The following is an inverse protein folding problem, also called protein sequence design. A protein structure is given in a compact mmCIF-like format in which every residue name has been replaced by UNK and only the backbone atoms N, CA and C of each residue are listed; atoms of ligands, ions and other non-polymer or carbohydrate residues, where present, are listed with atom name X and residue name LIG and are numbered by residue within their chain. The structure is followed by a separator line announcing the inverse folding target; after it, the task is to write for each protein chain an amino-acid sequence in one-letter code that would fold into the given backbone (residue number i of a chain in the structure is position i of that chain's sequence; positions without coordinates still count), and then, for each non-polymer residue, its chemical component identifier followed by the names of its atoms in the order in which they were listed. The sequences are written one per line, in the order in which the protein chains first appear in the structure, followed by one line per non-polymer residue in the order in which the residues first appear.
data_IF_481225403430
#
_entry.id   IF_481225403430
#
_cell.length_a   1.000
_cell.length_b   1.000
_cell.length_c   1.000
_cell.angle_alpha   90.00
_cell.angle_beta   90.00
_cell.angle_gamma   90.00
#
_symmetry.space_group_name_H-M   'P 1'
#
loop_
_entity.id
_entity.type
_entity.pdbx_description
1 polymer ?
#
# COMPACT_ATOMS: atom_id res chain seq x y z
N UNK A 1 10.92 -10.06 5.12
CA UNK A 1 11.16 -9.27 5.90
C UNK A 1 10.24 -7.59 6.09
N UNK A 2 9.33 -6.98 6.45
CA UNK A 2 9.48 -5.58 6.59
C UNK A 2 9.91 -5.14 6.06
N UNK A 3 10.17 -3.43 5.86
CA UNK A 3 11.13 -2.42 5.78
C UNK A 3 11.07 -1.70 7.04
N UNK A 4 12.48 -1.13 7.01
CA UNK A 4 12.73 -0.39 8.59
C UNK A 4 12.61 0.65 7.79
N UNK A 5 11.59 1.80 8.72
CA UNK A 5 11.90 3.65 8.86
C UNK A 5 13.34 3.86 8.81
N UNK A 6 13.51 4.85 7.42
CA UNK A 6 14.55 5.30 7.02
C UNK A 6 15.64 6.16 8.03
N UNK A 7 14.16 6.47 9.06
CA UNK A 7 14.91 7.55 10.15
C UNK A 7 14.46 6.63 11.79
N UNK A 8 15.72 7.22 12.39
CA UNK A 8 16.04 6.68 14.05
C UNK A 8 14.62 7.03 14.64
N UNK A 9 13.82 6.29 15.36
CA UNK A 9 12.84 6.81 16.23
C UNK A 9 13.42 7.62 17.38
N UNK A 10 13.38 8.69 17.87
CA UNK A 10 13.50 9.14 18.32
C UNK A 10 12.35 9.41 20.18
N UNK A 11 12.29 9.65 20.94
CA UNK A 11 11.46 10.04 22.25
C UNK A 11 12.29 10.46 23.10
N UNK A 12 11.52 11.83 23.33
CA UNK A 12 12.45 12.57 24.39
C UNK A 12 11.44 13.09 25.99
N UNK A 13 12.19 12.75 26.60
CA UNK A 13 11.72 12.58 28.01
C UNK A 13 11.77 13.77 28.98
N UNK A 14 11.02 14.69 29.44
CA UNK A 14 11.22 15.72 29.76
C UNK A 14 10.09 16.12 31.11
N UNK A 15 10.30 16.73 32.40
CA UNK A 15 9.31 17.22 33.10
C UNK A 15 8.43 18.38 32.63
N UNK A 16 6.92 18.16 33.26
CA UNK A 16 5.83 18.91 32.76
C UNK A 16 5.89 19.83 33.42
N UNK A 17 6.93 21.17 33.22
CA UNK A 17 7.43 22.03 33.64
C UNK A 17 7.36 23.72 32.50
N UNK A 18 7.16 24.81 32.93
CA UNK A 18 6.93 26.08 31.92
C UNK A 18 8.13 26.14 31.35
N UNK A 19 9.20 25.43 31.84
CA UNK A 19 10.86 25.34 31.54
C UNK A 19 11.23 23.66 31.81
N UNK A 20 11.13 22.58 30.61
CA UNK A 20 11.25 21.57 30.51
C UNK A 20 12.82 21.02 30.76
N UNK A 21 12.90 20.22 31.61
CA UNK A 21 14.17 19.68 32.33
C UNK A 21 14.19 18.09 31.65
N UNK A 22 15.06 17.78 30.93
CA UNK A 22 15.44 16.42 30.52
C UNK A 22 15.94 15.56 31.49
N UNK A 23 15.07 14.46 31.05
CA UNK A 23 15.55 13.30 32.47
C UNK A 23 16.27 12.16 31.83
N UNK A 24 17.28 12.22 32.12
CA UNK A 24 18.46 11.19 31.84
C UNK A 24 18.26 9.80 32.57
N UNK A 25 19.19 8.59 31.95
CA UNK A 25 18.68 7.77 32.79
C UNK A 25 17.30 6.53 32.78
N UNK A 26 16.25 7.03 32.27
CA UNK A 26 14.79 6.58 32.36
C UNK A 26 14.82 5.69 31.39
N UNK A 27 14.41 4.80 31.65
CA UNK A 27 14.63 3.32 30.51
C UNK A 27 12.82 3.47 30.32
N UNK A 28 13.12 3.23 28.89
CA UNK A 28 11.74 3.28 27.96
C UNK A 28 12.02 2.49 27.19
N UNK A 29 10.72 1.68 27.35
CA UNK A 29 10.32 0.25 26.32
C UNK A 29 9.47 0.62 25.21
N UNK A 30 9.79 -0.31 24.10
CA UNK A 30 9.25 0.34 23.29
C UNK A 30 8.24 -0.78 22.47
N UNK A 31 6.67 -0.62 22.51
CA UNK A 31 6.06 -2.06 22.10
C UNK A 31 5.52 -1.93 20.73
N UNK A 32 5.85 -2.53 19.70
CA UNK A 32 4.58 -2.43 18.95
C UNK A 32 3.62 -3.08 18.55
N UNK A 33 2.65 -3.20 18.08
CA UNK A 33 1.87 -3.75 17.74
C UNK A 33 1.34 -3.37 16.10
N UNK A 34 0.54 -4.34 15.72
CA UNK A 34 0.54 -4.64 14.16
C UNK A 34 0.76 -5.77 13.46
N UNK A 35 0.29 -6.05 12.02
CA UNK A 35 0.27 -7.30 11.32
C UNK A 35 1.89 -7.36 10.81
N UNK A 36 1.97 -8.41 10.39
CA UNK A 36 3.17 -8.42 9.43
C UNK A 36 4.77 -8.33 10.34
N UNK A 37 4.83 -8.51 11.97
CA UNK A 37 5.69 -8.85 12.64
C UNK A 37 6.77 -7.61 12.68
N UNK A 38 6.24 -5.99 13.05
CA UNK A 38 6.92 -5.07 13.53
C UNK A 38 7.38 -5.46 14.65
N UNK A 39 8.99 -4.90 14.70
CA UNK A 39 10.08 -4.96 16.19
C UNK A 39 10.74 -3.79 16.11
N UNK A 40 11.26 -3.58 17.34
CA UNK A 40 11.89 -1.95 18.32
C UNK A 40 13.29 -2.78 17.71
N UNK A 41 14.61 -2.28 17.62
CA UNK A 41 15.53 -2.67 17.78
C UNK A 41 16.69 -1.51 18.66
N UNK A 42 17.12 -1.44 19.62
CA UNK A 42 16.58 -2.36 20.84
C UNK A 42 15.35 -1.28 21.14
N UNK A 43 14.46 -2.80 21.53
CA UNK A 43 13.10 -2.93 22.05
C UNK A 43 12.86 -1.86 23.88
N UNK A 44 14.40 -1.69 24.13
CA UNK A 44 14.63 -0.84 25.21
C UNK A 44 15.51 -0.36 25.28
N UNK A 45 15.46 1.04 25.52
CA UNK A 45 16.79 1.89 25.97
C UNK A 45 16.75 2.82 26.90
N UNK A 46 17.30 3.25 27.10
CA UNK A 46 18.05 4.43 28.44
C UNK A 46 17.97 5.92 27.80
N UNK A 47 17.44 6.40 28.49
CA UNK A 47 17.89 8.43 28.49
C UNK A 47 18.62 8.58 28.36
N UNK A 48 19.07 9.40 27.60
CA UNK A 48 20.64 10.54 27.04
C UNK A 48 20.57 11.63 28.27
N UNK A 49 21.59 12.16 28.31
CA UNK A 49 21.46 13.64 29.09
C UNK A 49 20.70 14.50 28.79
N UNK A 50 20.01 14.85 27.24
CA UNK A 50 19.34 15.42 26.69
C UNK A 50 17.93 14.85 27.10
N UNK A 51 17.48 13.42 28.08
CA UNK A 51 16.23 12.72 27.89
C UNK A 51 15.86 12.54 26.81
N UNK A 52 16.79 11.71 25.16
CA UNK A 52 16.49 11.20 24.52
C UNK A 52 16.76 9.98 24.60
N UNK A 53 15.58 8.68 24.13
CA UNK A 53 15.55 7.73 23.88
C UNK A 53 15.63 7.05 22.41
N UNK A 54 16.26 6.40 21.72
CA UNK A 54 16.82 6.04 20.49
C UNK A 54 16.27 4.52 20.46
N UNK A 55 15.75 4.06 19.22
CA UNK A 55 15.52 3.29 18.44
C UNK A 55 15.08 2.62 17.38
N UNK A 56 15.50 1.45 16.63
CA UNK A 56 14.76 1.65 15.06
C UNK A 56 13.81 0.97 14.86
N UNK A 57 12.73 1.30 14.05
CA UNK A 57 11.44 0.77 14.15
C UNK A 57 11.37 -0.20 12.93
N UNK A 58 11.21 -1.40 12.60
CA UNK A 58 11.28 -2.37 11.41
C UNK A 58 9.85 -2.23 10.78
N UNK A 59 9.28 -1.90 10.46
CA UNK A 59 7.58 -2.27 9.94
C UNK A 59 7.07 -3.75 9.47
N UNK A 60 6.21 -4.33 9.65
CA UNK A 60 5.94 -5.80 9.02
C UNK A 60 5.89 -5.86 7.56
N UNK A 61 5.59 -6.94 6.87
CA UNK A 61 5.25 -7.02 5.58
C UNK A 61 4.14 -6.60 5.12
N UNK A 62 2.95 -6.31 5.95
CA UNK A 62 1.93 -5.39 5.39
C UNK A 62 1.79 -3.85 5.21
N UNK A 63 1.27 -3.04 4.07
CA UNK A 63 0.92 -1.82 3.72
C UNK A 63 0.09 -1.46 4.83
N UNK A 64 -0.01 0.05 4.92
CA UNK A 64 -1.44 0.92 5.89
C UNK A 64 -0.42 1.18 7.19
N UNK A 65 -1.22 1.59 7.91
CA UNK A 65 -0.87 2.53 9.39
C UNK A 65 -0.30 1.51 10.33
N UNK A 66 0.55 1.64 11.11
CA UNK A 66 1.42 1.04 12.43
C UNK A 66 1.50 2.01 13.63
N UNK A 67 0.97 1.16 14.53
CA UNK A 67 1.04 2.17 15.70
C UNK A 67 1.80 1.32 16.79
N UNK A 68 2.53 1.96 17.52
CA UNK A 68 3.21 1.61 18.87
C UNK A 68 3.62 2.34 19.52
N UNK A 69 3.67 2.09 21.14
CA UNK A 69 3.94 2.57 21.97
C UNK A 69 5.02 2.53 22.55
N UNK A 70 5.53 4.24 23.26
CA UNK A 70 6.97 4.24 24.10
C UNK A 70 6.26 4.37 25.45
N UNK A 71 6.87 3.09 26.45
CA UNK A 71 6.52 3.50 28.41
C UNK A 71 7.63 3.94 28.23
N UNK A 72 7.79 5.09 29.43
CA UNK A 72 9.05 5.00 30.47
C UNK A 72 8.13 4.01 31.59
N UNK A 73 9.23 3.14 31.83
CA UNK A 73 8.74 2.27 32.96
C UNK A 73 9.84 2.82 34.25
N UNK A 74 9.32 2.41 35.95
CA UNK A 74 9.86 2.60 36.72
C UNK A 74 10.36 0.97 37.71
N UNK A 75 10.89 1.40 38.43
CA UNK A 75 11.07 0.07 39.36
C UNK A 75 9.99 -0.59 39.75
N UNK A 76 9.99 -1.53 39.43
CA UNK A 76 8.83 -2.89 39.69
C UNK A 76 8.15 -2.89 38.45
N UNK A 77 8.06 -2.28 37.28
CA UNK A 77 7.67 -2.28 36.21
C UNK A 77 6.91 -1.61 36.10
N UNK A 78 6.58 -0.58 36.76
CA UNK A 78 5.47 0.29 36.54
C UNK A 78 5.58 1.41 35.35
N UNK A 79 4.56 1.48 34.33
CA UNK A 79 4.43 2.30 33.45
C UNK A 79 4.18 3.56 34.37
N UNK A 80 4.93 4.92 34.01
CA UNK A 80 4.50 5.76 34.30
C UNK A 80 4.09 6.87 33.46
N UNK A 81 4.30 6.83 31.83
CA UNK A 81 4.74 7.88 30.65
C UNK A 81 3.99 6.97 29.80
N UNK A 82 3.70 7.23 28.77
CA UNK A 82 3.40 6.40 27.41
C UNK A 82 3.16 7.99 26.22
N UNK A 83 3.78 7.52 24.98
CA UNK A 83 4.02 8.13 24.32
C UNK A 83 3.35 7.21 23.28
N UNK A 84 2.59 7.76 21.58
CA UNK A 84 2.25 6.78 20.73
C UNK A 84 3.34 7.09 19.71
N UNK A 85 3.54 6.48 18.95
CA UNK A 85 4.08 6.58 17.96
C UNK A 85 3.27 6.03 16.58
N UNK A 86 3.63 6.62 15.83
CA UNK A 86 2.47 6.12 14.33
C UNK A 86 3.60 6.40 12.99
N UNK A 87 3.38 5.17 12.07
CA UNK A 87 4.43 4.92 10.90
C UNK A 87 3.32 4.70 9.77
N UNK A 88 3.25 5.11 8.64
CA UNK A 88 2.67 4.18 7.61
C UNK A 88 3.63 3.47 6.75
N UNK A 89 3.53 2.10 6.66
CA UNK A 89 4.14 1.31 5.84
C UNK A 89 3.38 1.61 4.13
N UNK A 90 4.07 1.77 3.33
CA UNK A 90 3.30 1.65 1.80
C UNK A 90 3.65 0.49 0.82
N UNK A 91 2.89 -0.07 0.28
CA UNK A 91 3.76 -0.77 -0.69
C UNK A 91 5.30 -1.20 -1.11
N UNK A 92 5.22 -2.16 -1.02
CA UNK A 92 6.59 -2.55 -2.47
C UNK A 92 6.36 -2.24 -3.87
N UNK A 93 7.80 -2.63 -4.12
CA UNK A 93 7.42 -2.29 -5.91
C UNK A 93 6.56 -3.44 -6.60
N UNK A 94 5.30 -3.18 -7.42
CA UNK A 94 5.10 -3.74 -8.30
C UNK A 94 5.28 -5.16 -8.20
N UNK A 95 4.52 -6.04 -8.25
CA UNK A 95 5.26 -7.61 -8.51
C UNK A 95 3.95 -8.32 -9.50
N UNK A 96 2.46 -8.25 -8.86
CA UNK A 96 1.41 -8.90 -9.83
C UNK A 96 0.62 -8.30 -9.85
N UNK A 97 0.21 -8.51 -11.10
CA UNK A 97 -1.39 -7.57 -11.95
C UNK A 97 -2.34 -9.00 -12.20
N UNK A 98 -3.84 -9.47 -11.30
CA UNK A 98 -4.91 -9.49 -11.71
C UNK A 98 -6.25 -8.76 -12.61
N UNK A 99 -6.81 -9.52 -12.88
CA UNK A 99 -8.27 -8.89 -13.36
C UNK A 99 -9.44 -8.57 -12.01
N UNK A 100 -10.10 -7.73 -11.95
CA UNK A 100 -10.80 -7.97 -10.82
C UNK A 100 -12.28 -7.75 -11.93
N UNK A 101 -13.05 -8.73 -11.73
CA UNK A 101 -14.66 -8.74 -12.37
C UNK A 101 -14.45 -9.58 -13.50
N UNK A 102 -15.40 -9.58 -14.10
CA UNK A 102 -15.37 -10.24 -15.58
C UNK A 102 -14.21 -9.82 -17.05
N UNK A 103 -13.11 -10.80 -17.35
CA UNK A 103 -12.40 -10.34 -18.31
C UNK A 103 -12.94 -11.14 -19.29
N UNK A 104 -13.93 -11.51 -19.73
CA UNK A 104 -15.17 -11.69 -20.86
C UNK A 104 -16.66 -11.25 -20.62
N UNK A 105 -17.52 -10.45 -21.29
CA UNK A 105 -18.69 -9.67 -21.14
C UNK A 105 -19.38 -10.15 -22.43
N UNK A 106 -20.69 -9.84 -22.64
CA UNK A 106 -21.65 -10.10 -23.64
C UNK A 106 -21.68 -8.28 -23.66
N UNK A 107 -21.85 -7.58 -25.23
CA UNK A 107 -22.18 -6.51 -25.38
C UNK A 107 -22.68 -6.33 -26.79
N UNK A 108 -23.00 -4.71 -27.00
CA UNK A 108 -23.65 -4.56 -28.22
C UNK A 108 -22.92 -3.44 -29.01
N UNK A 109 -22.99 -3.45 -30.22
CA UNK A 109 -22.40 -2.74 -31.03
C UNK A 109 -22.72 -1.16 -30.65
N UNK A 110 -21.53 -0.37 -30.57
CA UNK A 110 -21.84 1.13 -30.45
C UNK A 110 -22.07 1.00 -29.14
N UNK A 111 -22.13 0.01 -28.19
CA UNK A 111 -22.23 0.50 -26.50
C UNK A 111 -21.56 0.16 -25.68
N UNK A 112 -21.26 1.29 -24.64
CA UNK A 112 -20.38 0.70 -23.67
C UNK A 112 -20.55 -0.46 -22.98
N UNK A 113 -19.73 -1.47 -22.30
CA UNK A 113 -19.97 -2.60 -21.78
C UNK A 113 -20.69 -1.93 -20.22
N UNK A 114 -21.47 -3.44 -19.76
CA UNK A 114 -21.74 -3.07 -18.72
C UNK A 114 -21.39 -3.22 -16.92
N UNK A 115 -19.61 -3.54 -17.50
CA UNK A 115 -19.23 -3.58 -15.86
C UNK A 115 -17.40 -3.13 -16.73
N UNK A 116 -16.95 -2.00 -16.33
CA UNK A 116 -15.55 -1.43 -16.56
C UNK A 116 -14.50 -2.79 -16.38
N UNK A 117 -13.27 -2.45 -17.24
CA UNK A 117 -12.38 -3.20 -17.46
C UNK A 117 -11.68 -2.59 -16.11
N UNK A 118 -11.52 -3.88 -15.32
CA UNK A 118 -10.37 -3.87 -14.24
C UNK A 118 -9.73 -4.49 -13.70
N UNK A 119 -8.69 -3.85 -13.57
CA UNK A 119 -6.86 -4.83 -12.62
C UNK A 119 -6.98 -4.19 -11.58
N UNK A 120 -6.23 -5.14 -10.36
CA UNK A 120 -5.59 -4.87 -9.23
C UNK A 120 -4.15 -5.24 -9.59
N UNK A 121 -3.31 -4.41 -8.77
CA UNK A 121 -1.77 -4.42 -8.97
C UNK A 121 -1.10 -4.91 -7.50
N UNK A 122 -0.12 -5.42 -6.92
CA UNK A 122 0.08 -6.10 -5.81
C UNK A 122 1.36 -6.35 -5.79
N UNK A 123 1.72 -5.79 -4.47
CA UNK A 123 3.20 -6.52 -4.30
C UNK A 123 3.90 -7.99 -4.03
N UNK A 124 4.84 -8.33 -3.95
CA UNK A 124 4.97 -9.68 -3.77
C UNK A 124 4.42 -10.14 -2.05
N UNK A 125 4.01 -9.18 -1.54
CA UNK A 125 3.25 -9.56 -0.24
C UNK A 125 2.09 -9.60 -0.40
N UNK A 126 1.81 -9.34 -1.23
CA UNK A 126 -0.32 -9.46 -1.87
C UNK A 126 -0.47 -7.75 -1.26
N UNK A 127 0.15 -6.66 -0.67
CA UNK A 127 -0.27 -5.51 -0.43
C UNK A 127 -0.64 -4.80 -1.73
N UNK A 128 -1.60 -3.68 -1.73
CA UNK A 128 -2.23 -2.84 -2.96
C UNK A 128 -0.90 -2.07 -3.14
N UNK A 129 -0.74 -2.18 -4.47
CA UNK A 129 0.04 -0.77 -5.30
C UNK A 129 -0.65 0.16 -5.46
N UNK A 130 -0.68 1.48 -5.32
CA UNK A 130 -1.53 2.07 -5.94
C UNK A 130 -0.48 3.22 -6.46
N UNK A 131 -0.93 3.77 -7.30
CA UNK A 131 -0.13 5.11 -7.76
C UNK A 131 0.45 4.67 -9.36
N UNK A 132 0.16 3.79 -9.34
CA UNK A 132 1.06 3.10 -10.52
C UNK A 132 0.43 3.24 -12.02
N UNK A 133 0.75 3.31 -12.82
CA UNK A 133 0.63 3.74 -14.44
C UNK A 133 0.28 2.39 -14.97
N UNK A 134 -0.58 1.84 -15.50
CA UNK A 134 -1.70 0.90 -16.11
C UNK A 134 -2.18 1.42 -17.62
N UNK A 135 -1.04 0.49 -18.97
CA UNK A 135 -1.24 1.27 -19.98
C UNK A 135 -2.52 0.15 -20.73
N UNK A 136 -3.42 0.75 -21.04
CA UNK A 136 -4.56 0.11 -21.64
C UNK A 136 -5.06 0.30 -23.10
N UNK A 137 -4.77 -0.88 -24.06
CA UNK A 137 -5.28 -0.57 -25.18
C UNK A 137 -6.47 -1.50 -25.94
N UNK A 138 -7.01 -1.19 -27.12
CA UNK A 138 -8.25 -2.10 -27.55
C UNK A 138 -7.35 -2.56 -28.64
N UNK A 139 -7.08 -4.06 -29.20
CA UNK A 139 -6.15 -5.29 -29.76
C UNK A 139 -6.83 -5.60 -30.82
N UNK A 140 -6.00 -6.09 -32.17
CA UNK A 140 -6.46 -6.09 -33.17
C UNK A 140 -6.65 -4.93 -33.70
N UNK A 141 -7.77 -4.90 -34.69
CA UNK A 141 -7.61 -3.70 -35.41
C UNK A 141 -8.18 -2.34 -35.06
N UNK A 142 -7.95 -2.24 -33.68
CA UNK A 142 -8.35 -1.22 -32.99
C UNK A 142 -10.09 -0.56 -33.03
N UNK A 143 -10.70 -1.37 -32.95
CA UNK A 143 -12.38 -1.14 -32.92
C UNK A 143 -12.76 -0.74 -31.59
N UNK A 144 -13.16 0.24 -31.37
CA UNK A 144 -14.00 0.66 -30.15
C UNK A 144 -13.19 1.86 -29.18
N UNK A 145 -13.33 2.20 -28.44
CA UNK A 145 -13.21 3.10 -27.66
C UNK A 145 -12.97 2.96 -26.09
N UNK A 146 -11.92 2.85 -25.50
CA UNK A 146 -11.39 2.65 -23.68
C UNK A 146 -11.49 4.48 -23.45
N UNK A 147 -11.77 4.72 -22.22
CA UNK A 147 -12.07 5.83 -21.93
C UNK A 147 -11.53 6.66 -21.44
N UNK A 148 -9.75 5.80 -21.41
CA UNK A 148 -8.33 6.11 -21.44
C UNK A 148 -7.51 5.11 -21.92
N UNK A 149 -6.63 5.77 -22.22
CA UNK A 149 -5.46 4.79 -22.87
C UNK A 149 -4.28 4.74 -21.81
N UNK A 150 -4.24 5.10 -21.26
CA UNK A 150 -3.17 5.01 -19.43
C UNK A 150 -4.13 5.72 -18.58
N UNK A 151 -4.35 4.63 -17.20
CA UNK A 151 -4.87 4.97 -16.24
C UNK A 151 -4.32 4.71 -14.70
N UNK A 152 -3.95 5.22 -14.21
CA UNK A 152 -3.32 5.32 -12.60
C UNK A 152 -4.05 4.10 -11.73
N UNK A 153 -3.54 3.56 -10.86
CA UNK A 153 -3.86 2.40 -9.42
C UNK A 153 -4.41 3.13 -8.56
N UNK A 154 -5.10 2.96 -8.00
CA UNK A 154 -5.74 3.96 -6.84
C UNK A 154 -5.40 3.08 -5.00
N UNK A 155 -5.73 3.89 -4.25
CA UNK A 155 -4.84 3.33 -3.10
C UNK A 155 -5.11 1.87 -3.35
N UNK A 156 -6.26 1.10 -3.33
CA UNK A 156 -6.16 -0.10 -3.22
C UNK A 156 -6.32 -0.79 -4.25
N UNK A 157 -5.15 -0.27 -4.65
CA UNK A 157 -4.09 -1.12 -5.82
C UNK A 157 -5.33 -1.16 -7.32
N UNK A 158 -6.31 -0.47 -7.37
CA UNK A 158 -7.66 -1.03 -8.06
C UNK A 158 -7.19 0.17 -9.54
N UNK A 159 -7.06 -0.47 -11.05
CA UNK A 159 -7.74 0.63 -12.14
C UNK A 159 -8.25 -0.18 -12.80
N UNK A 160 -8.88 1.17 -12.69
CA UNK A 160 -10.44 0.52 -14.74
C UNK A 160 -10.35 1.55 -15.59
N UNK A 161 -10.76 0.90 -16.65
CA UNK A 161 -11.53 2.17 -17.40
C UNK A 161 -12.73 1.48 -18.10
N UNK A 162 -13.87 2.32 -18.90
CA UNK A 162 -15.04 1.99 -19.55
C UNK A 162 -14.54 1.71 -20.99
N UNK A 163 -15.06 0.85 -21.53
CA UNK A 163 -15.18 0.24 -22.98
C UNK A 163 -16.44 0.40 -24.17
N UNK A 164 -16.19 1.60 -24.57
CA UNK A 164 -17.43 1.60 -26.07
C UNK A 164 -17.06 0.60 -27.04
N UNK A 165 -17.96 -0.51 -27.01
CA UNK A 165 -17.51 -1.56 -28.22
C UNK A 165 -17.51 -0.93 -30.26
N UNK A 166 -16.51 -1.25 -30.91
CA UNK A 166 -16.56 -1.03 -32.04
C UNK A 166 -18.17 -1.51 -32.78
N UNK A 167 -17.79 -1.29 -34.08
CA UNK A 167 -18.86 -1.43 -35.10
C UNK A 167 -18.99 -3.36 -35.29
N UNK A 168 -17.94 -3.74 -34.89
CA UNK A 168 -17.87 -5.48 -35.71
C UNK A 168 -18.66 -6.30 -34.76
N UNK A 169 -19.03 -7.06 -35.32
CA UNK A 169 -19.93 -8.36 -34.42
C UNK A 169 -18.96 -9.51 -33.88
N UNK A 170 -19.33 -10.17 -33.08
CA UNK A 170 -18.74 -11.32 -32.63
C UNK A 170 -17.40 -10.91 -31.80
N UNK A 171 -16.06 -11.28 -31.57
CA UNK A 171 -15.27 -11.30 -30.50
C UNK A 171 -14.37 -9.88 -30.34
N UNK A 172 -14.46 -8.52 -29.81
CA UNK A 172 -13.73 -7.70 -29.45
C UNK A 172 -12.35 -8.35 -28.23
N UNK A 173 -11.43 -7.17 -28.43
CA UNK A 173 -10.74 -7.27 -27.51
C UNK A 173 -9.77 -6.46 -26.62
N UNK A 174 -9.62 -6.17 -25.80
CA UNK A 174 -8.51 -5.48 -25.38
C UNK A 174 -7.59 -6.01 -24.10
N UNK A 175 -6.52 -4.89 -23.88
CA UNK A 175 -5.82 -5.17 -22.39
C UNK A 175 -5.41 -4.31 -21.81
N UNK A 176 -4.98 -5.18 -20.53
CA UNK A 176 -4.20 -4.19 -19.67
C UNK A 176 -2.85 -4.58 -19.60
N UNK A 177 -1.49 -3.15 -19.27
CA UNK A 177 -0.69 -3.65 -19.36
C UNK A 177 0.49 -2.82 -18.18
N UNK A 178 1.67 -3.73 -17.31
CA UNK A 178 2.33 -3.13 -16.53
C UNK A 178 3.32 -3.72 -16.71
N UNK A 179 4.78 -3.00 -16.69
CA UNK A 179 6.16 -3.60 -17.58
C UNK A 179 6.72 -4.15 -16.08
N UNK A 180 7.18 -5.22 -16.22
CA UNK A 180 8.47 -6.04 -15.17
C UNK A 180 7.33 -6.80 -14.12
N UNK A 181 5.97 -6.91 -14.22
CA UNK A 181 5.02 -7.51 -13.39
C UNK A 181 4.34 -9.31 -14.06
N UNK A 182 4.24 -10.07 -12.70
CA UNK A 182 3.84 -11.33 -13.03
C UNK A 182 2.01 -11.43 -13.45
N UNK A 183 1.72 -11.88 -14.65
CA UNK A 183 0.58 -12.19 -15.25
C UNK A 183 0.14 -10.61 -15.91
N UNK A 184 1.07 -10.09 -16.53
CA UNK A 184 1.11 -9.15 -17.28
C UNK A 184 1.35 -9.34 -19.13
N UNK A 185 0.39 -9.48 -20.35
CA UNK A 185 -0.80 -8.54 -20.16
C UNK A 185 -1.87 -9.24 -19.33
N UNK A 186 -2.85 -7.91 -18.62
CA UNK A 186 -4.24 -9.17 -18.70
C UNK A 186 -4.93 -8.79 -20.24
N UNK A 187 -5.58 -9.59 -20.34
CA UNK A 187 -6.50 -9.47 -21.67
C UNK A 187 -8.19 -10.29 -21.02
N UNK A 188 -8.84 -9.18 -22.20
CA UNK A 188 -10.38 -8.51 -21.84
C UNK A 188 -10.79 -8.84 -23.55
N UNK A 189 -12.39 -9.37 -23.11
CA UNK A 189 -12.63 -10.33 -24.37
C UNK A 189 -14.51 -9.39 -24.20
N UNK A 190 -14.98 -9.16 -25.38
CA UNK A 190 -16.36 -8.88 -25.50
C UNK A 190 -16.94 -9.26 -26.31
N UNK A 191 -17.90 -10.14 -26.41
CA UNK A 191 -18.78 -10.77 -27.25
C UNK A 191 -19.62 -9.92 -27.84
N UNK A 192 -19.53 -9.66 -29.07
CA UNK A 192 -20.73 -8.84 -29.74
C UNK A 192 -21.82 -9.09 -30.30
N UNK A 193 -23.24 -9.40 -29.85
CA UNK A 193 -24.35 -10.05 -30.86
C UNK A 193 -24.70 -9.60 -31.19
N UNK A 194 -24.85 -10.44 -32.43
CA UNK A 194 -25.95 -9.88 -33.99
C UNK A 194 -26.83 -9.03 -33.90
#
# INVERSE_FOLDING_TARGET
MGEELGDVVVVQLQTDADVPVPMPNRRVAFVSSGVGSPKFDPDTALTNSQGQAFTRWTLGTASGDYTAEAKVVAEGDTVVVQALIRAKALAGPPDTIRAVGPTTQPGRRGQTLADSLSIMLVDRFGNAVGGHQVAWNVEGDKDGELSQSTATTGADGVSSVTWTLGSRNFLQQAAARVDVVTGSPIGFAAVVLP
#
